data_IF_417152623224
#
_entry.id   IF_417152623224
#
_cell.length_a   1.000
_cell.length_b   1.000
_cell.length_c   1.000
_cell.angle_alpha   90.00
_cell.angle_beta   90.00
_cell.angle_gamma   90.00
#
_symmetry.space_group_name_H-M   'P 1'
#
loop_
_entity.id
_entity.type
_entity.pdbx_description
1 polymer ?
#
# COMPACT_ATOMS: atom_id res chain seq x y z
N UNK A 1 -9.76 -0.04 -6.82
CA UNK A 1 -8.66 0.78 -7.42
C UNK A 1 -8.25 1.75 -6.31
N UNK A 2 -8.94 1.92 -5.24
CA UNK A 2 -8.28 3.22 -4.02
C UNK A 2 -6.73 2.46 -3.92
N UNK A 3 -6.88 1.00 -3.04
CA UNK A 3 -6.10 0.66 -2.86
C UNK A 3 -4.45 0.37 -3.80
N UNK A 4 -4.97 0.44 -4.69
CA UNK A 4 -4.06 0.47 -5.57
C UNK A 4 -3.27 1.66 -6.18
N UNK A 5 -3.90 2.60 -5.87
CA UNK A 5 -3.04 4.17 -6.20
C UNK A 5 -2.60 4.45 -4.94
N UNK A 6 -3.30 3.94 -3.59
CA UNK A 6 -2.13 4.06 -2.34
C UNK A 6 -1.10 3.41 -2.48
N UNK A 7 -1.17 2.00 -3.14
CA UNK A 7 0.21 1.94 -3.10
C UNK A 7 1.37 1.79 -4.57
N UNK A 8 0.54 2.06 -5.29
CA UNK A 8 1.75 2.45 -6.75
C UNK A 8 1.58 3.27 -6.76
N UNK A 9 0.51 4.71 -7.23
CA UNK A 9 0.70 5.94 -7.35
C UNK A 9 -0.10 6.58 -6.39
N UNK A 10 0.71 6.81 -5.36
CA UNK A 10 -0.08 7.42 -4.00
C UNK A 10 -0.10 9.25 -3.94
N UNK A 11 0.40 9.96 -4.82
CA UNK A 11 0.19 11.18 -5.48
C UNK A 11 -0.91 11.39 -6.37
N UNK A 12 -1.76 10.51 -6.72
CA UNK A 12 -2.97 10.80 -7.52
C UNK A 12 -4.22 10.32 -6.08
N UNK A 13 -3.50 10.21 -5.12
CA UNK A 13 -4.97 9.47 -3.99
C UNK A 13 -5.20 10.91 -4.65
N UNK A 14 -6.55 11.39 -4.16
CA UNK A 14 -7.75 12.38 -3.51
C UNK A 14 -8.72 12.07 -2.37
N UNK A 15 -9.21 13.11 -1.97
CA UNK A 15 -10.23 13.05 -0.81
C UNK A 15 -11.44 12.44 -0.87
N UNK A 16 -11.77 12.23 -2.75
CA UNK A 16 -13.05 11.31 -2.93
C UNK A 16 -12.41 10.14 -2.93
N UNK A 17 -11.34 9.63 -3.02
CA UNK A 17 -10.83 8.65 -3.14
C UNK A 17 -10.81 7.54 -2.37
N UNK A 18 -10.71 8.26 -0.71
CA UNK A 18 -10.89 7.66 0.40
C UNK A 18 -12.46 8.00 1.20
N UNK A 19 -13.10 8.82 0.61
CA UNK A 19 -14.42 8.59 0.99
C UNK A 19 -15.33 7.50 0.57
N UNK A 20 -14.89 7.02 -1.01
CA UNK A 20 -16.06 6.88 -1.72
C UNK A 20 -15.19 5.35 -1.65
N UNK A 21 -13.89 4.74 -1.35
CA UNK A 21 -13.67 3.29 -1.21
C UNK A 21 -14.22 2.51 -0.91
N UNK A 22 -14.99 2.72 0.20
CA UNK A 22 -15.72 1.79 1.31
C UNK A 22 -16.90 2.97 2.06
N UNK A 23 -17.84 2.35 2.32
CA UNK A 23 -19.39 3.05 3.02
C UNK A 23 -19.33 2.23 4.28
N UNK A 24 -19.02 1.23 4.41
CA UNK A 24 -19.12 0.73 5.85
C UNK A 24 -18.18 0.54 6.95
N UNK A 25 -17.27 0.86 6.83
CA UNK A 25 -15.69 1.15 7.34
C UNK A 25 -15.74 2.58 8.05
N UNK A 26 -15.80 2.70 9.31
CA UNK A 26 -15.30 4.25 10.02
C UNK A 26 -13.60 4.35 9.43
N UNK A 27 -13.96 5.83 9.27
CA UNK A 27 -12.38 6.48 8.93
C UNK A 27 -11.37 5.96 9.94
N UNK A 28 -11.28 5.32 11.07
CA UNK A 28 -10.46 4.78 11.47
C UNK A 28 -10.29 3.22 11.01
N UNK A 29 -11.07 2.75 10.96
CA UNK A 29 -10.82 1.20 10.39
C UNK A 29 -10.18 1.65 8.75
N UNK A 30 -10.56 2.77 7.92
CA UNK A 30 -10.29 2.93 6.52
C UNK A 30 -8.67 3.59 6.65
N UNK A 31 -8.04 4.13 7.71
CA UNK A 31 -6.60 4.47 7.79
C UNK A 31 -5.61 3.02 8.27
N UNK A 32 -6.52 2.45 8.87
CA UNK A 32 -5.80 1.11 9.18
C UNK A 32 -5.51 -0.05 8.27
N UNK A 33 -6.46 0.13 7.34
CA UNK A 33 -6.52 -0.49 6.02
C UNK A 33 -5.39 0.06 4.97
N UNK A 34 -5.43 1.51 5.23
CA UNK A 34 -4.14 1.91 4.41
C UNK A 34 -3.14 1.54 5.02
N UNK A 35 -2.40 1.54 6.30
CA UNK A 35 -1.34 0.80 7.11
C UNK A 35 -0.74 -0.46 6.31
N UNK A 36 -2.14 -1.14 6.72
CA UNK A 36 -1.63 -2.59 6.33
C UNK A 36 -0.97 -2.88 4.45
N UNK A 37 -1.79 -1.81 4.11
CA UNK A 37 -1.54 -1.73 2.11
C UNK A 37 0.25 -1.26 2.27
N UNK A 38 0.47 0.12 3.25
CA UNK A 38 1.59 0.46 2.97
C UNK A 38 2.73 -0.68 3.48
N UNK A 39 2.40 -1.42 4.58
CA UNK A 39 3.53 -2.60 5.33
C UNK A 39 3.35 -3.27 4.21
N UNK A 40 2.72 -3.78 3.76
CA UNK A 40 2.73 -4.82 2.26
C UNK A 40 3.45 -4.33 1.28
N UNK A 41 3.38 -2.96 1.09
CA UNK A 41 4.54 -2.61 -0.38
C UNK A 41 5.55 -2.72 0.43
N UNK A 42 5.74 -1.96 1.45
CA UNK A 42 7.48 -1.62 1.86
C UNK A 42 7.62 -3.41 2.16
N UNK A 43 7.22 -4.08 2.89
CA UNK A 43 7.90 -5.65 2.76
C UNK A 43 8.09 -6.70 1.33
N UNK A 44 7.15 -6.18 0.47
CA UNK A 44 7.63 -6.76 -0.79
C UNK A 44 8.51 -6.19 -1.59
N UNK A 45 8.88 -5.49 -1.38
CA UNK A 45 9.71 -4.48 -1.99
C UNK A 45 10.94 -4.59 -1.62
N UNK A 46 11.07 -4.68 -0.01
CA UNK A 46 13.08 -5.62 0.54
C UNK A 46 12.75 -6.61 0.53
N UNK A 47 11.52 -7.88 0.19
CA UNK A 47 11.84 -8.89 -0.18
C UNK A 47 12.53 -9.38 -1.61
N UNK A 48 12.19 -8.54 -2.58
CA UNK A 48 12.39 -9.01 -4.02
C UNK A 48 13.47 -8.35 -4.14
N UNK A 49 14.08 -6.79 -3.32
CA UNK A 49 15.46 -6.25 -2.97
C UNK A 49 16.53 -7.32 -2.53
N UNK A 50 16.14 -7.49 -0.84
CA UNK A 50 17.26 -9.24 -0.22
C UNK A 50 17.49 -10.01 -1.10
N UNK A 51 16.13 -10.28 -1.95
CA UNK A 51 16.36 -11.41 -3.23
C UNK A 51 17.79 -11.11 -4.42
N UNK A 52 17.73 -10.10 -4.72
CA UNK A 52 18.55 -9.66 -5.64
C UNK A 52 19.45 -10.22 -5.42
N UNK A 53 20.27 -9.15 -4.03
CA UNK A 53 21.48 -9.00 -3.32
C UNK A 53 22.02 -10.74 -2.97
N UNK A 54 20.87 -11.61 -2.37
CA UNK A 54 21.32 -12.78 -2.25
C UNK A 54 21.51 -13.32 -3.40
N UNK A 55 21.13 -13.27 -4.26
CA UNK A 55 21.51 -14.26 -6.14
C UNK A 55 22.75 -13.37 -6.48
N UNK A 56 23.10 -12.18 -6.15
CA UNK A 56 24.55 -11.72 -6.34
C UNK A 56 25.46 -12.01 -5.72
N UNK A 57 25.05 -12.24 -4.18
CA UNK A 57 26.77 -12.73 -2.98
C UNK A 57 26.61 -14.68 -3.76
N UNK A 58 26.12 -15.01 -4.24
CA UNK A 58 26.16 -16.17 -4.71
C UNK A 58 26.71 -16.52 -5.76
#
# INVERSE_FOLDING_TARGET
>A
IFLKKVACTPWKVREEDFAHFDRTLSPSEKCHVILLVAEARKQAGLMYGLRAVMNHMR
#
